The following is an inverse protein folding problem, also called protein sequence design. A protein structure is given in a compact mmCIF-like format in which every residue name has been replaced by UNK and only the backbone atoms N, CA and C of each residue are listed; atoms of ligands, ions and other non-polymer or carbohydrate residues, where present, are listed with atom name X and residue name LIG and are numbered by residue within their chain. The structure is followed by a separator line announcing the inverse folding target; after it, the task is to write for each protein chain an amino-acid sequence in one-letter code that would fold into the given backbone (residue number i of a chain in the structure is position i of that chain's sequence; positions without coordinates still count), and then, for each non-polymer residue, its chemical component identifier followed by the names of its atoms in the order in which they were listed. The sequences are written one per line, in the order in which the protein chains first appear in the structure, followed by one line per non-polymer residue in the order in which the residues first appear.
data_IF_448666771121
#
_entry.id   IF_448666771121
#
_cell.length_a   1.000
_cell.length_b   1.000
_cell.length_c   1.000
_cell.angle_alpha   90.00
_cell.angle_beta   90.00
_cell.angle_gamma   90.00
#
_symmetry.space_group_name_H-M   'P 1'
#
loop_
_entity.id
_entity.type
_entity.pdbx_description
1 polymer ?
#
# COMPACT_ATOMS: atom_id res chain seq x y z
N UNK A 1 1.14 7.33 -24.93
CA UNK A 1 1.69 6.63 -23.99
C UNK A 1 1.51 4.62 -24.03
N UNK A 2 2.82 4.64 -24.33
CA UNK A 2 2.50 3.31 -24.45
C UNK A 2 2.21 2.36 -23.23
N UNK A 3 1.26 1.84 -23.41
CA UNK A 3 0.59 0.73 -22.40
C UNK A 3 1.55 -0.45 -21.53
N UNK A 4 2.40 0.10 -21.72
CA UNK A 4 3.26 -1.40 -20.69
C UNK A 4 3.50 -0.68 -19.27
N UNK A 5 2.84 -1.26 -18.04
CA UNK A 5 2.71 -1.10 -17.03
C UNK A 5 4.27 -0.44 -16.44
N UNK A 6 4.56 0.15 -15.72
CA UNK A 6 5.66 0.64 -14.78
C UNK A 6 6.43 -0.71 -14.42
N UNK A 7 5.81 -1.61 -13.60
CA UNK A 7 6.76 -2.74 -13.27
C UNK A 7 7.00 -3.25 -14.40
N UNK A 8 6.80 -3.78 -15.05
CA UNK A 8 7.48 -4.15 -16.54
C UNK A 8 8.45 -3.67 -17.34
N UNK A 9 8.32 -2.59 -17.07
CA UNK A 9 9.32 -1.52 -17.51
C UNK A 9 10.45 -2.08 -16.66
N UNK A 10 10.60 -1.78 -15.30
CA UNK A 10 11.57 -1.97 -14.12
C UNK A 10 11.66 -3.39 -14.60
N UNK A 11 11.13 -4.89 -14.60
CA UNK A 11 11.26 -6.36 -14.62
C UNK A 11 12.36 -6.54 -15.52
N UNK A 12 11.66 -5.40 -17.07
CA UNK A 12 12.77 -6.11 -18.04
C UNK A 12 13.80 -4.94 -18.32
N UNK A 13 14.32 -4.14 -17.41
CA UNK A 13 15.97 -3.49 -17.00
C UNK A 13 15.79 -2.40 -17.46
N UNK A 14 14.52 -1.67 -18.57
CA UNK A 14 14.25 -0.13 -19.31
C UNK A 14 14.34 0.79 -18.00
N UNK A 15 13.81 0.86 -16.87
CA UNK A 15 14.20 1.65 -15.58
C UNK A 15 14.92 1.25 -14.86
N UNK A 16 15.84 2.22 -13.85
CA UNK A 16 16.55 1.69 -13.07
C UNK A 16 16.18 1.79 -11.77
N UNK A 17 15.22 3.13 -11.54
CA UNK A 17 14.45 2.65 -10.01
C UNK A 17 13.14 2.63 -10.02
N UNK A 18 12.49 1.83 -9.04
CA UNK A 18 10.72 1.95 -9.38
C UNK A 18 10.24 2.14 -7.86
N UNK A 19 9.49 3.05 -7.60
CA UNK A 19 9.17 2.86 -6.28
C UNK A 19 7.81 1.88 -6.45
N UNK A 20 7.67 1.26 -5.57
CA UNK A 20 6.31 0.31 -5.30
C UNK A 20 6.22 -0.63 -4.01
N UNK A 21 5.30 -1.36 -3.82
CA UNK A 21 5.08 -1.82 -2.69
C UNK A 21 5.04 -3.13 -2.70
N UNK A 22 5.05 -3.74 -1.41
CA UNK A 22 5.80 -5.62 -0.70
C UNK A 22 4.63 -6.29 -1.59
N UNK A 23 3.65 -6.42 -2.20
CA UNK A 23 3.53 -7.01 -2.80
C UNK A 23 3.58 -7.44 -4.16
N UNK A 24 5.15 -6.54 -4.35
CA UNK A 24 5.72 -6.65 -6.32
C UNK A 24 6.97 -7.49 -5.76
N UNK A 25 7.20 -8.17 -4.71
CA UNK A 25 8.12 -8.87 -4.52
C UNK A 25 8.19 -9.98 -5.18
N UNK A 26 6.94 -11.09 -5.40
CA UNK A 26 7.19 -11.48 -5.94
C UNK A 26 6.81 -11.41 -7.56
N UNK A 27 6.31 -10.63 -8.55
CA UNK A 27 6.64 -10.06 -9.45
C UNK A 27 7.97 -10.04 -9.76
N UNK A 28 9.18 -9.44 -9.18
CA UNK A 28 10.18 -9.05 -9.69
C UNK A 28 11.19 -10.50 -9.19
N UNK A 29 10.68 -11.06 -8.42
CA UNK A 29 11.23 -12.24 -7.92
C UNK A 29 11.40 -13.24 -9.04
N UNK A 30 10.39 -13.27 -10.17
CA UNK A 30 9.89 -13.75 -11.45
C UNK A 30 10.10 -12.81 -12.54
N UNK A 31 10.86 -11.75 -12.66
CA UNK A 31 11.43 -11.56 -13.92
C UNK A 31 12.36 -11.51 -14.58
N UNK A 32 12.91 -10.92 -15.84
CA UNK A 32 14.31 -10.75 -16.45
C UNK A 32 15.18 -10.39 -15.72
N UNK A 33 15.10 -9.79 -15.09
CA UNK A 33 16.20 -9.10 -13.86
C UNK A 33 15.60 -9.41 -12.70
N UNK A 34 15.48 -10.11 -11.88
CA UNK A 34 15.14 -10.75 -10.62
C UNK A 34 16.58 -10.95 -9.95
N UNK A 35 18.08 -11.19 -10.70
CA UNK A 35 18.99 -11.09 -10.37
C UNK A 35 19.89 -9.60 -10.12
N UNK A 36 19.26 -8.85 -10.61
CA UNK A 36 19.51 -7.87 -10.69
C UNK A 36 18.87 -6.42 -9.94
N UNK A 37 17.80 -6.44 -9.31
CA UNK A 37 17.08 -5.95 -8.61
C UNK A 37 16.97 -6.01 -7.22
N UNK A 38 17.21 -4.51 -6.56
CA UNK A 38 16.83 -5.05 -4.92
C UNK A 38 15.95 -3.95 -4.08
N UNK A 39 15.84 -3.81 -3.06
CA UNK A 39 14.78 -3.26 -2.31
C UNK A 39 15.66 -2.00 -1.18
N UNK A 40 15.05 -0.54 -1.81
CA UNK A 40 15.88 0.34 -0.91
C UNK A 40 14.82 0.79 -0.13
N UNK A 41 15.39 1.62 1.14
CA UNK A 41 14.62 2.17 1.88
C UNK A 41 13.82 3.50 1.06
N UNK A 42 12.98 4.01 0.74
CA UNK A 42 12.39 5.31 0.79
C UNK A 42 13.29 6.70 1.07
N UNK A 43 13.70 7.62 0.03
CA UNK A 43 14.77 8.35 0.23
C UNK A 43 13.76 9.45 1.10
N UNK A 44 14.96 9.73 2.33
CA UNK A 44 14.82 10.95 3.36
C UNK A 44 14.17 12.20 2.76
N UNK A 45 13.08 12.88 3.33
CA UNK A 45 12.82 13.87 3.34
C UNK A 45 13.19 14.78 4.69
N UNK A 46 12.69 16.05 4.69
CA UNK A 46 13.12 16.60 6.12
C UNK A 46 12.53 15.92 6.88
N UNK A 47 11.66 15.45 7.12
CA UNK A 47 10.90 14.58 8.18
C UNK A 47 11.60 12.85 8.50
N UNK A 48 12.61 12.72 7.48
CA UNK A 48 12.84 11.23 7.18
C UNK A 48 12.59 10.42 6.53
N UNK A 49 13.03 9.44 6.25
CA UNK A 49 12.16 8.48 5.50
C UNK A 49 11.02 8.04 6.03
N UNK A 50 9.99 8.54 5.60
CA UNK A 50 8.37 8.25 6.04
C UNK A 50 7.41 7.42 4.83
N UNK A 51 7.11 6.76 4.77
CA UNK A 51 6.33 6.13 3.63
C UNK A 51 4.69 6.16 4.09
N UNK A 52 3.78 5.45 3.22
CA UNK A 52 2.30 5.14 3.47
C UNK A 52 2.26 3.57 4.23
N UNK A 53 1.59 3.72 4.95
CA UNK A 53 1.29 2.21 6.17
C UNK A 53 -0.22 2.11 5.22
N UNK A 54 -0.51 1.17 4.64
CA UNK A 54 -2.14 0.55 4.58
C UNK A 54 -2.39 -1.27 5.28
N UNK A 55 -3.32 -1.36 5.34
CA UNK A 55 -4.01 -2.58 5.88
C UNK A 55 -4.75 -2.95 5.27
N UNK A 56 -4.33 -4.41 5.13
CA UNK A 56 -5.90 -5.13 4.51
C UNK A 56 -6.41 -5.64 5.60
N UNK A 57 -8.09 -5.75 5.71
CA UNK A 57 -8.54 -6.92 7.02
C UNK A 57 -10.10 -7.57 6.12
N UNK A 58 -9.92 -8.41 7.22
CA UNK A 58 -11.47 -9.26 6.56
C UNK A 58 -12.88 -9.16 7.57
N UNK A 59 -13.76 -8.13 6.47
CA UNK A 59 -14.89 -8.15 7.21
C UNK A 59 -15.98 -9.01 7.28
N UNK A 60 -16.80 -9.12 8.35
CA UNK A 60 -17.97 -9.91 7.80
C UNK A 60 -19.17 -9.42 7.81
N UNK A 61 -20.34 -9.78 6.41
CA UNK A 61 -21.53 -9.17 6.15
C UNK A 61 -22.31 -9.59 7.61
N UNK A 62 -22.79 -8.46 8.11
CA UNK A 62 -24.08 -8.16 9.47
C UNK A 62 -25.18 -9.13 8.90
N UNK A 63 -25.48 -8.71 7.84
CA UNK A 63 -26.71 -9.73 7.47
C UNK A 63 -26.49 -11.05 6.66
N UNK A 64 -25.36 -11.77 7.16
CA UNK A 64 -25.01 -12.96 6.69
C UNK A 64 -25.90 -14.18 7.30
N UNK A 65 -26.63 -15.21 6.99
CA UNK A 65 -27.31 -16.40 7.00
C UNK A 65 -25.86 -17.36 7.86
N UNK A 66 -25.06 -17.13 7.80
CA UNK A 66 -23.93 -18.11 8.52
C UNK A 66 -22.99 -17.16 9.54
N UNK A 67 -23.53 -15.82 10.42
CA UNK A 67 -22.68 -15.30 10.79
C UNK A 67 -21.50 -15.83 11.67
N UNK A 68 -22.44 -16.88 12.57
CA UNK A 68 -21.01 -18.06 13.46
C UNK A 68 -19.96 -18.39 12.52
N UNK A 69 -19.97 -18.98 11.48
CA UNK A 69 -19.44 -19.48 11.01
C UNK A 69 -18.28 -18.88 10.24
N UNK A 70 -18.92 -17.19 9.44
CA UNK A 70 -18.03 -16.35 9.42
C UNK A 70 -17.21 -15.84 10.04
N UNK A 71 -18.06 -15.43 11.48
CA UNK A 71 -16.64 -14.91 12.64
C UNK A 71 -15.72 -15.92 12.81
N UNK A 72 -15.80 -17.62 13.03
CA UNK A 72 -14.59 -17.81 13.60
C UNK A 72 -14.10 -18.42 12.32
N UNK A 73 -14.22 -18.22 10.85
CA UNK A 73 -13.13 -17.43 9.79
C UNK A 73 -12.44 -16.82 9.83
N UNK A 74 -13.32 -15.52 10.29
CA UNK A 74 -11.85 -14.23 10.61
C UNK A 74 -11.37 -14.70 11.77
N UNK A 75 -11.56 -15.30 12.85
CA UNK A 75 -10.63 -15.60 13.90
C UNK A 75 -9.68 -16.68 13.39
N UNK A 76 -9.71 -17.44 13.17
CA UNK A 76 -8.82 -18.14 12.18
C UNK A 76 -8.05 -17.37 11.29
N UNK A 77 -8.40 -16.81 10.37
CA UNK A 77 -7.42 -15.65 9.49
C UNK A 77 -6.76 -14.77 10.05
N UNK A 78 -7.20 -14.48 11.08
CA UNK A 78 -6.23 -13.38 11.77
C UNK A 78 -5.54 -13.84 12.84
N UNK A 79 -5.78 -15.16 13.47
CA UNK A 79 -4.97 -15.52 14.26
C UNK A 79 -3.34 -16.09 13.94
N UNK A 80 -2.59 -16.65 14.61
CA UNK A 80 -1.44 -16.87 14.29
C UNK A 80 -0.82 -17.94 13.11
N UNK A 81 -2.08 -18.96 13.51
CA UNK A 81 -2.37 -19.78 11.93
C UNK A 81 -2.82 -19.40 10.52
N UNK A 82 -3.88 -18.51 10.71
CA UNK A 82 -3.55 -18.07 9.07
C UNK A 82 -2.95 -16.73 8.80
N UNK A 83 -1.97 -16.14 9.80
CA UNK A 83 -1.10 -14.99 9.38
C UNK A 83 -0.10 -15.93 8.63
N UNK A 84 0.45 -17.17 9.32
CA UNK A 84 1.57 -17.93 9.20
C UNK A 84 1.72 -18.61 7.40
N UNK A 85 0.37 -19.06 7.10
CA UNK A 85 -0.17 -19.34 5.79
C UNK A 85 0.08 -18.23 4.94
N UNK A 86 -0.83 -17.30 5.35
CA UNK A 86 -0.53 -15.70 4.79
C UNK A 86 0.96 -15.63 4.35
N UNK A 87 1.92 -15.62 5.16
CA UNK A 87 3.55 -15.56 5.27
C UNK A 87 3.94 -16.08 4.46
N UNK A 88 3.69 -17.88 4.16
CA UNK A 88 4.43 -18.45 3.32
C UNK A 88 4.03 -18.16 1.95
N UNK A 89 2.79 -17.79 1.51
CA UNK A 89 2.51 -17.45 0.23
C UNK A 89 3.28 -16.36 -0.25
N UNK A 90 3.57 -15.57 0.36
CA UNK A 90 4.87 -14.62 0.02
C UNK A 90 4.11 -13.12 -0.53
N UNK A 91 2.97 -13.09 -0.60
CA UNK A 91 2.38 -11.80 -1.10
C UNK A 91 1.88 -10.56 -0.33
N UNK A 92 2.25 -10.97 0.54
CA UNK A 92 1.65 -9.83 1.94
C UNK A 92 2.37 -10.15 3.32
N UNK A 93 2.85 -8.75 4.29
CA UNK A 93 3.29 -9.18 5.18
C UNK A 93 2.29 -9.03 6.46
N UNK A 94 2.22 -10.33 7.05
CA UNK A 94 1.05 -10.43 7.84
C UNK A 94 0.85 -9.68 9.18
N UNK A 95 -0.10 -9.03 9.46
CA UNK A 95 -0.47 -8.21 10.40
C UNK A 95 -0.16 -8.79 12.39
N UNK A 96 -0.50 -10.47 11.77
CA UNK A 96 0.19 -10.83 13.47
C UNK A 96 1.31 -11.02 14.21
N UNK A 97 1.48 -10.39 15.09
CA UNK A 97 3.28 -10.25 15.23
C UNK A 97 3.90 -11.27 15.52
N UNK A 98 4.93 -11.29 15.25
CA UNK A 98 5.73 -12.73 15.07
C UNK A 98 5.69 -13.65 14.12
N UNK A 99 5.25 -13.08 12.83
CA UNK A 99 4.48 -14.40 11.63
C UNK A 99 5.07 -13.89 11.05
N UNK A 100 5.97 -12.73 10.04
CA UNK A 100 6.25 -12.54 9.45
C UNK A 100 7.64 -12.81 9.10
N UNK A 101 8.71 -13.75 9.32
CA UNK A 101 9.65 -14.68 9.36
C UNK A 101 9.33 -15.19 7.37
N UNK A 102 8.51 -16.12 7.80
CA UNK A 102 8.20 -16.58 6.78
C UNK A 102 8.52 -15.66 5.37
N UNK A 103 7.56 -14.65 5.31
CA UNK A 103 7.52 -13.60 4.43
C UNK A 103 8.94 -13.24 4.08
N UNK A 104 9.92 -12.77 5.01
CA UNK A 104 11.42 -12.09 4.80
C UNK A 104 12.39 -13.71 4.10
N UNK A 105 11.93 -14.77 4.41
CA UNK A 105 12.28 -15.57 3.65
C UNK A 105 11.80 -16.05 2.15
N UNK A 106 10.38 -15.42 1.40
CA UNK A 106 10.24 -16.03 0.51
C UNK A 106 10.82 -15.48 -0.77
N UNK A 107 11.23 -14.74 -0.86
CA UNK A 107 12.47 -14.20 -2.09
C UNK A 107 13.73 -13.57 -1.25
N UNK A 108 15.06 -14.53 -1.35
CA UNK A 108 15.99 -14.65 -1.07
C UNK A 108 17.36 -13.54 -1.15
N UNK A 109 16.56 -13.44 -2.47
CA UNK A 109 17.20 -12.59 -3.26
C UNK A 109 16.88 -11.07 -3.11
N UNK A 110 15.98 -10.35 -2.66
CA UNK A 110 15.92 -9.31 -1.86
C UNK A 110 16.34 -9.05 -0.79
N UNK A 111 16.58 -7.73 -0.22
CA UNK A 111 16.38 -7.05 1.10
C UNK A 111 14.89 -6.91 1.46
N UNK A 112 14.26 -7.88 1.82
CA UNK A 112 12.32 -7.53 2.37
C UNK A 112 12.29 -7.24 3.38
N UNK A 113 13.49 -6.59 4.52
CA UNK A 113 13.51 -6.27 5.62
C UNK A 113 13.42 -4.45 5.57
N UNK A 114 13.87 -4.55 4.65
CA UNK A 114 13.29 -2.78 4.20
C UNK A 114 11.83 -2.26 4.61
N UNK A 115 10.96 -3.36 4.31
CA UNK A 115 9.35 -3.05 4.38
C UNK A 115 9.26 -3.32 5.66
N UNK A 116 9.96 -3.98 6.23
CA UNK A 116 9.39 -4.23 8.60
C UNK A 116 9.96 -3.15 8.85
N UNK A 117 11.13 -2.67 8.39
CA UNK A 117 11.67 -1.03 9.10
C UNK A 117 11.24 0.10 9.04
N UNK A 118 10.71 0.17 7.38
CA UNK A 118 9.86 1.24 6.40
C UNK A 118 8.21 1.33 7.96
N UNK A 119 7.86 0.06 7.87
CA UNK A 119 6.27 0.10 8.96
C UNK A 119 6.22 1.05 10.34
N UNK A 120 7.74 0.65 11.00
CA UNK A 120 7.82 1.64 12.16
C UNK A 120 7.90 3.23 11.91
N UNK A 121 8.29 3.66 10.71
CA UNK A 121 7.95 4.99 10.69
C UNK A 121 7.04 5.31 10.25
N UNK A 122 6.38 4.99 9.27
CA UNK A 122 5.27 5.20 8.20
C UNK A 122 3.89 5.40 8.76
N UNK A 123 3.04 6.17 8.24
CA UNK A 123 1.92 6.95 8.46
C UNK A 123 0.51 6.14 7.61
N UNK A 124 -0.45 5.81 8.91
CA UNK A 124 -1.27 5.28 8.15
C UNK A 124 -2.10 6.27 7.48
N UNK A 125 -2.30 5.50 6.00
CA UNK A 125 -3.53 6.30 5.11
C UNK A 125 -4.57 6.27 6.03
N UNK A 126 -5.25 7.83 5.57
CA UNK A 126 -6.15 8.39 6.19
C UNK A 126 -7.66 7.95 6.00
N UNK A 127 -8.51 7.46 6.69
CA UNK A 127 -9.83 6.59 6.35
C UNK A 127 -10.87 7.50 7.41
N UNK A 128 -12.23 7.69 6.08
CA UNK A 128 -13.16 8.21 6.53
C UNK A 128 -14.25 7.67 5.65
N UNK A 129 -15.74 7.84 6.29
CA UNK A 129 -16.76 7.03 5.34
C UNK A 129 -16.97 8.05 3.99
N UNK A 130 -16.18 9.12 3.85
CA UNK A 130 -16.29 9.20 2.44
C UNK A 130 -14.59 9.82 1.79
N UNK A 131 -14.05 8.48 2.24
CA UNK A 131 -12.90 8.15 1.55
C UNK A 131 -13.01 8.51 0.30
N UNK A 132 -13.58 7.78 -0.61
CA UNK A 132 -13.73 7.87 -2.66
C UNK A 132 -14.05 9.14 -3.16
N UNK A 133 -15.23 9.69 -2.16
CA UNK A 133 -15.77 11.19 -2.61
C UNK A 133 -14.31 12.12 -2.49
N UNK A 134 -13.55 11.90 -1.44
CA UNK A 134 -12.37 13.22 -1.48
C UNK A 134 -11.27 12.89 -2.20
N UNK A 135 -11.37 11.47 -2.37
CA UNK A 135 -9.94 11.04 -3.11
C UNK A 135 -10.62 11.23 -4.85
N UNK A 136 -11.41 11.32 -5.36
CA UNK A 136 -12.29 12.45 -6.45
C UNK A 136 -11.55 13.14 -6.59
N UNK A 137 -12.09 14.14 -5.73
CA UNK A 137 -11.38 15.61 -5.56
C UNK A 137 -9.80 15.94 -5.29
N UNK A 138 -9.44 15.03 -4.77
CA UNK A 138 -7.86 15.55 -4.49
C UNK A 138 -7.11 14.26 -5.65
N UNK A 139 -7.70 13.79 -6.35
CA UNK A 139 -7.05 13.53 -7.70
C UNK A 139 -7.21 14.61 -9.06
N UNK A 140 -8.25 14.91 -8.96
CA UNK A 140 -8.36 16.31 -9.75
C UNK A 140 -7.56 17.61 -9.47
N UNK A 141 -7.42 17.61 -8.53
CA UNK A 141 -6.31 18.77 -7.75
C UNK A 141 -4.78 18.41 -8.07
N UNK A 142 -4.43 17.34 -7.55
CA UNK A 142 -3.36 16.85 -7.88
C UNK A 142 -2.56 16.80 -9.45
N UNK A 143 -3.64 16.41 -10.52
CA UNK A 143 -3.34 16.57 -11.98
C UNK A 143 -3.35 17.63 -12.60
N UNK A 144 -3.81 18.69 -12.07
CA UNK A 144 -4.07 20.05 -12.35
C UNK A 144 -2.57 20.44 -11.77
N UNK A 145 -2.46 20.10 -10.64
CA UNK A 145 -0.93 21.23 -10.04
C UNK A 145 0.13 20.25 -10.64
N UNK A 146 0.42 18.94 -11.15
CA UNK A 146 1.55 18.36 -11.93
C UNK A 146 0.96 18.84 -13.75
N UNK A 147 0.28 19.46 -13.83
CA UNK A 147 -0.03 19.97 -15.52
C UNK A 147 0.59 21.08 -15.57
N UNK A 148 0.63 22.19 -14.54
CA UNK A 148 0.67 23.06 -14.09
C UNK A 148 -0.26 24.01 -14.19
N UNK A 149 -2.01 23.69 -14.40
CA UNK A 149 -2.70 24.41 -14.88
C UNK A 149 -3.00 25.30 -13.36
N UNK A 150 -2.84 24.61 -11.90
CA UNK A 150 -2.99 25.35 -10.20
C UNK A 150 -1.07 25.42 -10.30
N UNK A 151 -1.02 26.10 -9.43
CA UNK A 151 0.25 26.58 -8.49
C UNK A 151 0.22 25.22 -7.60
N UNK A 152 1.35 25.40 -6.97
CA UNK A 152 1.15 24.03 -5.84
C UNK A 152 0.73 24.51 -4.74
N UNK A 153 0.88 26.12 -4.28
CA UNK A 153 0.39 26.65 -3.36
C UNK A 153 -1.21 26.85 -2.87
N UNK A 154 -2.08 27.09 -4.40
CA UNK A 154 -3.03 27.22 -4.82
C UNK A 154 -3.68 26.29 -4.68
N UNK A 155 -3.37 25.30 -5.47
CA UNK A 155 -4.00 23.89 -5.49
C UNK A 155 -3.69 22.99 -4.33
N UNK A 156 -3.11 23.47 -3.58
CA UNK A 156 -3.07 22.72 -1.82
C UNK A 156 -3.49 22.87 -1.12
N UNK A 157 -3.94 24.81 -1.10
CA UNK A 157 -5.29 25.57 0.17
C UNK A 157 -6.90 24.97 -0.73
N UNK A 158 -7.10 24.89 -2.30
CA UNK A 158 -8.42 24.66 -3.19
C UNK A 158 -8.77 23.41 -2.40
N UNK A 159 -7.38 22.46 -2.45
CA UNK A 159 -7.70 21.00 -2.21
C UNK A 159 -7.88 20.86 -0.69
N UNK A 160 -7.07 21.32 0.12
CA UNK A 160 -7.79 21.25 1.71
C UNK A 160 -9.21 21.69 1.63
N UNK A 161 -9.43 23.10 1.29
CA UNK A 161 -10.82 23.39 1.61
C UNK A 161 -12.26 22.40 0.84
N UNK A 162 -11.77 21.68 -0.45
CA UNK A 162 -13.13 21.16 -0.81
C UNK A 162 -12.91 19.65 -0.46
N UNK A 163 -11.88 18.78 0.12
CA UNK A 163 -11.75 17.68 1.05
C UNK A 163 -12.11 17.95 2.28
N UNK A 164 -12.29 19.23 3.05
CA UNK A 164 -13.13 19.48 4.27
C UNK A 164 -14.41 19.57 4.26
N UNK A 165 -14.98 20.04 3.11
CA UNK A 165 -16.37 20.46 2.77
C UNK A 165 -16.52 18.74 2.64
N UNK A 166 -16.40 18.11 1.34
CA UNK A 166 -16.66 16.48 1.05
C UNK A 166 -16.55 15.93 2.72
N UNK A 167 -15.76 15.61 3.68
CA UNK A 167 -15.60 15.34 5.18
C UNK A 167 -16.90 16.03 5.86
N UNK A 168 -17.43 16.88 5.83
CA UNK A 168 -18.07 18.07 6.73
C UNK A 168 -19.80 17.19 6.43
N UNK A 169 -19.91 17.24 4.68
CA UNK A 169 -20.84 16.64 4.21
C UNK A 169 -21.72 15.39 4.55
N UNK A 170 -20.68 14.25 4.76
CA UNK A 170 -20.41 13.12 4.91
C UNK A 170 -20.71 13.03 6.89
N UNK A 171 -20.70 13.42 7.70
CA UNK A 171 -20.91 13.35 9.04
C UNK A 171 -22.50 13.59 9.13
N UNK A 172 -22.97 14.41 8.42
CA UNK A 172 -24.21 14.56 8.46
C UNK A 172 -25.41 13.01 7.97
#
# INVERSE_FOLDING_TARGET
MTDTPPSDSFGSGKIAMYWTQNSNAKTFAMSAEAKNIDVAPVPAGPAGSITVLNSVGVGVNAKSKNLDEAKKFVAFVAGEDGARIQAEAGNAIPAYAGTQDAWLKSYPQFDLQVFLDASKTAKSYPKSVSMSSWQDVESEHRRNIWTGKESVSDGLDALNTAVQAVIDKAKK
#
